data_IF_868830486165
#
_entry.id   IF_868830486165
#
_cell.length_a   1.000
_cell.length_b   1.000
_cell.length_c   1.000
_cell.angle_alpha   90.00
_cell.angle_beta   90.00
_cell.angle_gamma   90.00
#
_symmetry.space_group_name_H-M   'P 1'
#
loop_
_entity.id
_entity.type
_entity.pdbx_description
1 polymer ?
#
# COMPACT_ATOMS: atom_id res chain seq x y z
N UNK A 1 37.68 -11.98 -41.96
CA UNK A 1 37.40 -12.44 -40.40
C UNK A 1 36.85 -11.11 -39.07
N UNK A 2 36.33 -9.47 -39.76
CA UNK A 2 36.49 -8.52 -39.05
C UNK A 2 34.91 -8.02 -39.30
N UNK A 3 33.76 -8.42 -39.60
CA UNK A 3 32.75 -8.26 -39.80
C UNK A 3 31.86 -8.69 -38.67
N UNK A 4 32.22 -10.12 -37.49
CA UNK A 4 31.73 -10.33 -37.05
C UNK A 4 31.96 -10.10 -35.79
N UNK A 5 32.62 -9.25 -34.67
CA UNK A 5 32.98 -8.76 -33.79
C UNK A 5 32.51 -7.07 -33.78
N UNK A 6 31.92 -6.80 -34.42
CA UNK A 6 30.99 -5.19 -34.48
C UNK A 6 29.60 -5.77 -34.44
N UNK A 7 29.39 -6.73 -34.42
CA UNK A 7 27.69 -6.97 -34.25
C UNK A 7 27.71 -7.35 -33.09
N UNK A 8 28.66 -8.64 -32.35
CA UNK A 8 28.45 -9.03 -30.64
C UNK A 8 28.42 -7.96 -30.35
N UNK A 9 29.53 -6.62 -30.07
CA UNK A 9 29.73 -5.95 -29.45
C UNK A 9 28.55 -4.77 -28.87
N UNK A 10 27.31 -4.73 -30.50
CA UNK A 10 26.45 -3.31 -30.33
C UNK A 10 25.01 -4.73 -29.71
N UNK A 11 25.14 -5.69 -29.73
CA UNK A 11 23.98 -6.62 -28.58
C UNK A 11 24.43 -6.90 -27.43
N UNK A 12 25.45 -6.71 -27.48
CA UNK A 12 25.91 -6.37 -25.79
C UNK A 12 25.26 -4.87 -25.46
N UNK A 13 25.87 -4.68 -25.80
CA UNK A 13 25.78 -2.49 -25.30
C UNK A 13 24.13 -2.47 -25.29
N UNK A 14 23.44 -3.54 -26.48
CA UNK A 14 21.91 -3.26 -26.09
C UNK A 14 21.29 -3.90 -24.59
N UNK A 15 21.74 -4.94 -24.61
CA UNK A 15 21.30 -5.89 -23.84
C UNK A 15 21.75 -4.75 -22.43
N UNK A 16 22.96 -4.85 -22.30
CA UNK A 16 23.30 -3.86 -20.71
C UNK A 16 22.41 -2.80 -20.63
N UNK A 17 22.05 -1.91 -21.56
CA UNK A 17 21.17 -0.99 -21.48
C UNK A 17 20.17 -1.55 -21.35
N UNK A 18 18.97 -2.54 -21.36
CA UNK A 18 17.71 -3.05 -21.48
C UNK A 18 18.02 -3.83 -19.67
N UNK A 19 19.26 -4.51 -19.37
CA UNK A 19 19.26 -4.86 -18.20
C UNK A 19 19.19 -3.67 -17.00
N UNK A 20 19.56 -2.25 -17.22
CA UNK A 20 19.65 -1.33 -16.49
C UNK A 20 18.43 -0.83 -16.34
N UNK A 21 17.55 -0.37 -17.31
CA UNK A 21 16.13 0.05 -16.93
C UNK A 21 15.68 -0.91 -16.40
N UNK A 22 15.69 -2.31 -16.46
CA UNK A 22 14.99 -3.35 -15.61
C UNK A 22 15.22 -3.10 -14.11
N UNK A 23 16.43 -2.84 -13.78
CA UNK A 23 16.85 -2.77 -12.37
C UNK A 23 16.16 -1.30 -11.59
N UNK A 24 16.48 0.02 -12.71
CA UNK A 24 15.44 1.13 -12.35
C UNK A 24 13.94 0.48 -12.29
N UNK A 25 13.68 0.23 -13.21
CA UNK A 25 11.92 -0.29 -12.59
C UNK A 25 11.83 -1.04 -11.49
N UNK A 26 12.59 -2.47 -11.08
CA UNK A 26 12.46 -2.85 -9.73
C UNK A 26 12.54 -1.81 -8.81
N UNK A 27 13.33 -0.74 -8.86
CA UNK A 27 13.66 -0.14 -7.89
C UNK A 27 12.75 1.28 -7.48
N UNK A 28 12.04 1.40 -8.12
CA UNK A 28 11.15 2.03 -8.50
C UNK A 28 9.78 1.42 -8.39
N UNK A 29 9.65 0.08 -8.19
CA UNK A 29 8.36 -0.90 -7.55
C UNK A 29 8.54 -1.15 -6.35
N UNK A 30 9.84 -1.34 -5.62
CA UNK A 30 10.31 -1.23 -4.50
C UNK A 30 9.67 0.05 -3.44
N UNK A 31 10.06 1.03 -3.87
CA UNK A 31 10.30 2.23 -3.69
C UNK A 31 8.44 2.43 -3.33
N UNK A 32 7.54 2.16 -4.02
CA UNK A 32 5.96 1.94 -4.13
C UNK A 32 5.86 1.34 -3.41
N UNK A 33 6.55 -0.15 -3.30
CA UNK A 33 5.56 -0.91 -2.44
C UNK A 33 5.95 -0.44 -1.16
N UNK A 34 7.45 -0.05 -0.66
CA UNK A 34 7.47 0.71 0.50
C UNK A 34 6.04 1.82 1.22
N UNK A 35 6.47 2.53 -0.16
CA UNK A 35 5.02 3.67 0.74
C UNK A 35 4.12 3.31 0.30
N UNK A 36 3.26 1.71 -0.14
CA UNK A 36 2.01 1.57 0.27
C UNK A 36 2.02 1.07 1.55
N UNK A 37 3.24 0.33 1.77
CA UNK A 37 3.21 -0.58 3.48
C UNK A 37 3.30 0.60 4.35
N UNK A 38 3.71 1.75 4.14
CA UNK A 38 3.75 3.05 5.08
C UNK A 38 2.31 3.45 5.14
N UNK A 39 1.56 3.79 4.16
CA UNK A 39 0.28 4.55 4.06
C UNK A 39 -0.67 3.38 4.94
N UNK A 40 -0.60 1.91 4.34
CA UNK A 40 -1.35 1.18 5.23
C UNK A 40 -0.93 1.34 6.69
N UNK A 41 -0.20 1.14 7.10
CA UNK A 41 -0.03 1.74 8.58
C UNK A 41 -0.87 2.71 9.31
N UNK A 42 -0.39 3.58 8.69
CA UNK A 42 -1.20 4.81 9.01
C UNK A 42 -2.10 4.76 8.88
N UNK A 43 -2.76 3.84 8.30
CA UNK A 43 -4.57 4.40 7.82
C UNK A 43 -5.21 3.38 9.05
N UNK A 44 -4.26 2.17 9.17
CA UNK A 44 -4.68 1.60 10.66
C UNK A 44 -4.74 1.84 11.39
N UNK A 45 -3.87 2.99 12.00
CA UNK A 45 -3.70 3.58 13.02
C UNK A 45 -4.54 4.73 13.20
N UNK A 46 -5.04 5.42 12.57
CA UNK A 46 -6.07 6.50 12.39
C UNK A 46 -7.48 5.57 12.51
N UNK A 47 -7.67 4.31 12.15
CA UNK A 47 -9.20 3.43 12.37
C UNK A 47 -9.16 3.05 13.75
N UNK A 48 -7.68 2.90 14.22
CA UNK A 48 -7.58 2.23 15.43
C UNK A 48 -7.84 3.13 16.41
N UNK A 49 -7.22 4.36 16.39
CA UNK A 49 -7.61 5.71 16.96
C UNK A 49 -9.12 6.46 17.15
N UNK A 50 -9.27 5.93 15.98
CA UNK A 50 -11.27 6.07 16.23
C UNK A 50 -11.69 5.70 16.59
N UNK A 51 -11.70 4.42 17.25
CA UNK A 51 -12.47 3.12 17.56
C UNK A 51 -12.10 3.30 18.69
N UNK A 52 -10.60 3.91 19.21
CA UNK A 52 -10.61 3.95 20.82
C UNK A 52 -11.06 5.34 21.18
N UNK A 53 -11.20 6.39 20.52
CA UNK A 53 -12.02 7.39 21.19
C UNK A 53 -13.34 7.03 20.90
N UNK A 54 -13.79 6.40 20.26
CA UNK A 54 -15.36 5.99 20.53
C UNK A 54 -16.04 5.28 21.50
N UNK A 55 -15.24 4.74 21.57
CA UNK A 55 -15.43 3.55 22.86
C UNK A 55 -15.88 4.23 24.18
N UNK A 56 -17.08 4.21 24.58
CA UNK A 56 -17.69 4.75 25.53
C UNK A 56 -16.49 4.15 27.25
N UNK A 57 -16.38 5.19 28.25
CA UNK A 57 -15.72 4.45 28.92
C UNK A 57 -16.25 3.50 29.76
N UNK A 58 -15.95 2.88 30.78
CA UNK A 58 -16.74 1.84 31.77
C UNK A 58 -17.34 2.87 32.33
N UNK A 59 -18.83 1.92 32.63
CA UNK A 59 -19.90 3.16 33.03
C UNK A 59 -18.96 2.71 35.15
N UNK A 60 -19.44 4.56 35.37
CA UNK A 60 -19.47 4.49 36.94
C UNK A 60 -19.63 3.58 38.08
N UNK A 61 -19.19 3.12 38.97
CA UNK A 61 -20.22 2.69 39.80
C UNK A 61 -21.30 3.37 40.62
N UNK A 62 -22.02 3.64 40.10
CA UNK A 62 -22.94 4.58 40.53
C UNK A 62 -23.14 6.35 41.22
N UNK A 63 -23.29 7.05 40.81
CA UNK A 63 -24.08 8.39 41.60
C UNK A 63 -24.99 8.79 40.09
N UNK A 64 -26.27 9.27 40.84
CA UNK A 64 -27.54 9.92 40.24
C UNK A 64 -26.51 11.41 39.25
N UNK A 65 -27.04 11.70 38.16
CA UNK A 65 -26.42 13.15 37.48
C UNK A 65 -27.66 13.48 36.64
N UNK A 66 -28.42 14.44 37.22
CA UNK A 66 -28.99 15.09 35.85
C UNK A 66 -28.10 16.02 34.80
N UNK A 67 -27.61 14.90 33.90
CA UNK A 67 -26.98 15.12 32.87
C UNK A 67 -28.29 15.66 31.39
N UNK A 68 -27.81 16.70 30.91
CA UNK A 68 -28.35 16.93 29.61
C UNK A 68 -27.79 15.74 28.29
N UNK A 69 -28.65 14.91 28.54
CA UNK A 69 -28.68 13.52 27.85
C UNK A 69 -28.56 14.20 26.10
N UNK A 70 -27.07 13.70 25.43
CA UNK A 70 -26.98 13.92 23.74
C UNK A 70 -28.75 13.05 23.26
N UNK A 71 -29.52 14.05 22.85
CA UNK A 71 -30.61 13.93 21.95
C UNK A 71 -30.39 12.69 21.33
N UNK A 72 -31.22 11.53 21.46
CA UNK A 72 -31.39 10.57 20.51
C UNK A 72 -30.53 10.83 18.70
N UNK A 73 -31.32 11.71 18.57
CA UNK A 73 -30.86 12.02 17.07
C UNK A 73 -29.64 12.44 17.02
N UNK A 74 -28.49 12.71 17.74
CA UNK A 74 -27.51 13.56 17.78
C UNK A 74 -26.63 12.33 17.94
N UNK A 75 -26.53 11.33 19.04
CA UNK A 75 -26.28 10.18 19.07
C UNK A 75 -26.24 9.15 18.26
N UNK A 76 -27.50 9.14 17.17
CA UNK A 76 -27.47 8.44 16.07
C UNK A 76 -26.78 8.99 14.75
N UNK A 77 -26.56 10.19 14.88
CA UNK A 77 -25.75 11.04 13.29
C UNK A 77 -24.55 10.70 13.61
N UNK A 78 -24.11 10.70 14.99
CA UNK A 78 -22.52 9.98 15.38
C UNK A 78 -22.12 9.01 15.08
N UNK A 79 -22.99 7.67 15.56
CA UNK A 79 -22.69 6.60 15.12
C UNK A 79 -23.11 6.47 13.78
N UNK A 80 -23.55 7.30 13.11
CA UNK A 80 -23.50 7.09 11.03
C UNK A 80 -22.30 7.45 10.95
N UNK A 81 -21.98 8.74 11.33
CA UNK A 81 -20.58 9.24 10.73
C UNK A 81 -19.15 8.86 11.20
N UNK A 82 -19.35 7.96 12.49
CA UNK A 82 -17.68 7.42 12.78
C UNK A 82 -18.57 5.79 11.27
N UNK A 83 -19.82 5.05 11.29
CA UNK A 83 -19.55 4.10 10.54
C UNK A 83 -19.10 3.68 9.08
N UNK A 84 -19.22 5.16 8.49
CA UNK A 84 -19.08 5.70 7.19
C UNK A 84 -17.80 6.16 7.00
N UNK A 85 -16.72 6.44 8.21
CA UNK A 85 -15.57 6.85 8.31
C UNK A 85 -14.50 5.77 8.76
N UNK A 86 -15.32 4.46 8.94
CA UNK A 86 -14.49 3.35 9.80
C UNK A 86 -14.69 2.41 8.07
N UNK A 87 -15.53 2.87 7.44
CA UNK A 87 -16.16 2.12 6.29
C UNK A 87 -14.79 2.59 4.90
N UNK A 88 -14.51 3.88 5.29
CA UNK A 88 -13.66 4.63 4.50
C UNK A 88 -12.04 3.98 4.76
N UNK A 89 -11.28 3.92 5.93
CA UNK A 89 -10.74 3.57 6.22
C UNK A 89 -10.25 1.80 6.23
N UNK A 90 -11.70 0.79 5.60
CA UNK A 90 -11.75 -0.55 5.52
C UNK A 90 -11.28 -0.30 3.62
N UNK A 91 -12.11 0.56 2.89
CA UNK A 91 -11.53 0.64 1.69
C UNK A 91 -10.77 1.29 1.03
N UNK A 92 -9.90 1.54 1.88
CA UNK A 92 -8.62 2.73 1.98
C UNK A 92 -7.33 1.84 1.86
N UNK A 93 -7.66 0.34 3.21
CA UNK A 93 -6.68 -0.33 3.62
C UNK A 93 -7.03 -1.70 2.34
N UNK A 94 -8.26 -2.36 1.63
CA UNK A 94 -8.61 -3.03 0.66
C UNK A 94 -7.71 -2.42 -0.90
N UNK A 95 -7.50 -1.38 -1.32
CA UNK A 95 -6.81 -0.49 -2.16
C UNK A 95 -5.40 -0.75 -2.04
N UNK A 96 -5.44 -0.22 -0.36
CA UNK A 96 -3.50 -0.69 -0.50
C UNK A 96 -3.24 -1.98 -0.48
N UNK A 97 -3.68 -2.98 -0.04
CA UNK A 97 -3.09 -3.99 -0.33
C UNK A 97 -3.56 -4.88 -1.86
N UNK A 98 -4.51 -4.50 -1.94
CA UNK A 98 -4.74 -4.51 -3.79
C UNK A 98 -3.20 -4.00 -4.51
N UNK A 99 -2.95 -2.54 -4.51
CA UNK A 99 -1.90 -2.00 -5.20
C UNK A 99 -0.59 -2.72 -4.88
N UNK A 100 -0.31 -3.03 -3.37
CA UNK A 100 0.85 -3.90 -2.97
C UNK A 100 0.83 -5.05 -4.05
N UNK A 101 0.24 -5.68 -4.09
CA UNK A 101 -0.03 -7.01 -4.67
C UNK A 101 0.32 -7.14 -5.87
N UNK A 102 -0.33 -6.12 -6.87
CA UNK A 102 0.22 -5.83 -8.18
C UNK A 102 1.44 -5.50 -8.29
N UNK A 103 1.84 -4.49 -7.66
CA UNK A 103 3.38 -4.25 -7.53
C UNK A 103 4.14 -5.63 -7.46
N UNK A 104 3.60 -6.38 -6.43
CA UNK A 104 4.57 -7.67 -6.31
C UNK A 104 4.36 -8.47 -7.53
N UNK A 105 3.35 -8.53 -8.31
CA UNK A 105 3.57 -9.55 -9.90
C UNK A 105 4.25 -8.32 -10.48
N UNK A 106 4.09 -7.30 -10.70
CA UNK A 106 5.13 -7.09 -11.87
C UNK A 106 6.24 -6.53 -11.71
N UNK A 107 6.62 -6.92 -10.46
CA UNK A 107 8.02 -7.23 -10.19
C UNK A 107 8.96 -8.57 -10.24
N UNK A 108 7.97 -9.19 -9.94
CA UNK A 108 7.97 -10.86 -10.14
C UNK A 108 8.55 -10.64 -11.98
N UNK A 109 7.57 -10.18 -12.89
CA UNK A 109 7.89 -10.32 -13.79
C UNK A 109 9.11 -9.62 -14.78
N UNK A 110 9.31 -8.75 -13.74
CA UNK A 110 10.71 -8.05 -14.15
C UNK A 110 11.81 -8.72 -13.70
N UNK A 111 11.61 -9.53 -12.36
CA UNK A 111 13.29 -10.59 -12.19
C UNK A 111 13.08 -11.29 -13.21
N UNK A 112 11.88 -11.92 -13.56
CA UNK A 112 12.28 -13.23 -14.27
C UNK A 112 12.94 -12.55 -15.69
N UNK A 113 12.51 -11.65 -16.26
CA UNK A 113 13.04 -10.83 -17.33
C UNK A 113 14.52 -10.27 -17.59
N UNK A 114 15.02 -10.18 -15.96
CA UNK A 114 16.59 -10.03 -15.58
C UNK A 114 16.96 -11.22 -15.98
N UNK A 115 16.12 -12.26 -15.46
CA UNK A 115 17.07 -13.56 -14.83
C UNK A 115 17.41 -14.29 -16.41
N UNK A 116 16.13 -14.11 -17.52
CA UNK A 116 16.35 -14.57 -18.66
C UNK A 116 17.78 -13.79 -19.98
N UNK A 117 17.86 -12.55 -19.68
CA UNK A 117 18.66 -11.65 -20.34
C UNK A 117 20.04 -11.74 -19.47
N UNK A 118 20.04 -12.26 -18.33
CA UNK A 118 21.23 -12.33 -17.47
C UNK A 118 22.05 -13.65 -18.10
N UNK A 119 20.98 -14.84 -18.65
CA UNK A 119 21.51 -16.33 -19.11
C UNK A 119 21.50 -16.12 -20.55
N UNK A 120 21.43 -15.23 -21.64
CA UNK A 120 21.56 -15.08 -22.69
C UNK A 120 22.75 -14.49 -23.01
N UNK A 121 23.58 -15.83 -24.08
CA UNK A 121 24.81 -15.31 -24.12
C UNK A 121 24.90 -14.51 -25.12
#
# INVERSE_FOLDING_TARGET
MLLCASLAAASDGDQDAQLRRLQVAVSRIQQEQQSAYQQFGMVQELRRSLIQQTTPPPPPAVSGIDGDLPSYDDQARQRKQLDEQLQRYAVELERLYARYRELDEQKRSLLDRISELSQSP
#
